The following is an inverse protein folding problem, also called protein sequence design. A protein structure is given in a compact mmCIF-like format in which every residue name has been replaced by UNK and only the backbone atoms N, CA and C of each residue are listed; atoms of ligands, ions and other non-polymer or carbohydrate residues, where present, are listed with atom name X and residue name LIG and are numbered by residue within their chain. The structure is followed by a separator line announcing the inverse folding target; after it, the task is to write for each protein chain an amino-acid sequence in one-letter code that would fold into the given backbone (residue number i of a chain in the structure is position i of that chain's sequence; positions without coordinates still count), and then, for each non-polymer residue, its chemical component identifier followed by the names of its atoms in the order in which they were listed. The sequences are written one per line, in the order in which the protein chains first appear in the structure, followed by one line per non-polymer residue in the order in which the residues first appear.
data_IF_687465216201
#
_entry.id   IF_687465216201
#
_cell.length_a   1.000
_cell.length_b   1.000
_cell.length_c   1.000
_cell.angle_alpha   90.00
_cell.angle_beta   90.00
_cell.angle_gamma   90.00
#
_symmetry.space_group_name_H-M   'P 1'
#
loop_
_entity.id
_entity.type
_entity.pdbx_description
1 polymer ?
#
# COMPACT_ATOMS: atom_id res chain seq x y z
N UNK A 1 5.48 -36.31 -1.48
CA UNK A 1 5.12 -35.80 0.35
C UNK A 1 5.63 -34.43 -0.25
N UNK A 2 5.25 -33.00 0.16
CA UNK A 2 5.34 -31.54 -0.25
C UNK A 2 5.83 -31.30 1.23
N UNK A 3 7.28 -30.76 1.06
CA UNK A 3 7.53 -30.33 2.84
C UNK A 3 7.09 -28.81 2.72
N UNK A 4 6.48 -28.61 3.94
CA UNK A 4 5.78 -27.90 4.84
C UNK A 4 7.00 -26.60 4.77
N UNK A 5 6.81 -25.43 4.59
CA UNK A 5 7.43 -24.21 4.26
C UNK A 5 7.24 -23.90 5.86
N UNK A 6 8.03 -24.39 6.81
CA UNK A 6 8.52 -23.85 8.39
C UNK A 6 8.55 -22.28 7.98
N UNK A 7 7.62 -20.75 8.39
CA UNK A 7 7.92 -19.57 8.83
C UNK A 7 9.07 -19.70 9.94
N UNK A 8 9.71 -19.16 9.58
CA UNK A 8 11.12 -18.66 10.37
C UNK A 8 10.45 -17.64 11.37
N UNK A 9 10.52 -18.18 12.68
CA UNK A 9 9.95 -16.54 13.37
C UNK A 9 11.39 -15.74 13.23
N UNK A 10 11.18 -14.58 12.89
CA UNK A 10 12.26 -13.38 13.07
C UNK A 10 12.51 -12.79 14.17
N UNK A 11 13.66 -12.59 14.54
CA UNK A 11 13.76 -11.98 16.07
C UNK A 11 13.45 -10.59 15.91
N UNK A 12 13.48 -9.58 16.62
CA UNK A 12 13.39 -8.41 16.75
C UNK A 12 14.68 -7.81 16.73
N UNK A 13 15.82 -7.89 16.84
CA UNK A 13 16.91 -7.55 16.36
C UNK A 13 16.95 -7.54 14.61
N UNK A 14 16.97 -8.84 14.20
CA UNK A 14 16.58 -8.99 12.95
C UNK A 14 15.57 -8.24 12.15
N UNK A 15 14.67 -8.09 12.31
CA UNK A 15 13.79 -6.81 12.35
C UNK A 15 14.08 -5.49 12.25
N UNK A 16 14.19 -4.94 13.31
CA UNK A 16 15.04 -3.82 13.32
C UNK A 16 16.27 -3.36 12.91
N UNK A 17 16.62 -4.09 12.16
CA UNK A 17 17.94 -4.45 11.22
C UNK A 17 17.85 -4.16 9.97
N UNK A 18 16.30 -4.95 9.62
CA UNK A 18 15.99 -4.75 7.84
C UNK A 18 14.92 -3.36 8.17
N UNK A 19 14.30 -3.04 8.88
CA UNK A 19 13.93 -1.62 8.97
C UNK A 19 14.67 -0.46 8.59
N UNK A 20 15.86 -0.73 9.48
CA UNK A 20 16.94 0.39 9.40
C UNK A 20 17.72 0.06 8.21
N UNK A 21 17.70 -0.94 7.21
CA UNK A 21 18.07 -0.63 5.77
C UNK A 21 17.22 -0.60 5.07
N UNK A 22 15.91 -0.93 5.03
CA UNK A 22 14.78 -0.47 3.70
C UNK A 22 14.42 -1.99 3.09
N UNK A 23 15.34 -2.67 3.87
CA UNK A 23 14.83 -4.61 3.41
C UNK A 23 13.50 -5.27 3.73
N UNK A 24 12.61 -4.89 4.27
CA UNK A 24 11.50 -5.51 4.34
C UNK A 24 10.85 -5.40 2.70
N UNK A 25 10.62 -6.89 2.54
CA UNK A 25 9.42 -6.96 0.86
C UNK A 25 8.42 -5.65 0.95
N UNK A 26 7.83 -5.24 2.23
CA UNK A 26 6.78 -4.46 2.13
C UNK A 26 6.92 -3.43 2.07
N UNK A 27 8.13 -2.60 2.84
CA UNK A 27 8.69 -1.56 1.95
C UNK A 27 8.90 -0.99 0.12
N UNK A 28 9.25 -2.00 0.06
CA UNK A 28 9.76 -1.93 -1.54
C UNK A 28 8.49 -1.99 -2.44
N UNK A 29 7.79 -3.40 -1.94
CA UNK A 29 5.79 -3.31 -2.57
C UNK A 29 5.04 -2.15 -2.05
N UNK A 30 5.30 -1.39 -1.48
CA UNK A 30 4.68 -0.33 -0.74
C UNK A 30 5.01 0.88 -1.75
N UNK A 31 6.59 1.47 -2.02
CA UNK A 31 7.34 1.93 -2.81
C UNK A 31 7.21 1.75 -4.53
N UNK A 32 6.74 0.77 -5.08
CA UNK A 32 5.96 0.09 -5.76
C UNK A 32 4.55 0.65 -6.67
N UNK A 33 3.96 0.66 -5.38
CA UNK A 33 2.45 0.70 -5.36
C UNK A 33 2.45 2.67 -5.15
N UNK A 34 3.61 3.11 -4.75
CA UNK A 34 3.41 4.61 -4.33
C UNK A 34 3.75 5.43 -6.06
N UNK A 35 4.90 4.68 -6.46
CA UNK A 35 5.37 4.76 -8.47
C UNK A 35 4.22 4.40 -9.35
N UNK A 36 3.32 3.80 -8.51
CA UNK A 36 2.07 3.60 -9.77
C UNK A 36 1.31 4.77 -9.80
N UNK A 37 0.74 4.63 -8.41
CA UNK A 37 -0.25 5.83 -8.31
C UNK A 37 0.17 7.34 -8.75
N UNK A 38 1.49 7.46 -8.64
CA UNK A 38 2.17 8.99 -9.43
C UNK A 38 2.00 8.80 -10.64
N UNK A 39 2.63 7.47 -11.07
CA UNK A 39 1.75 7.28 -12.64
C UNK A 39 0.43 8.12 -13.08
N UNK A 40 -0.77 7.84 -12.15
CA UNK A 40 -1.75 7.75 -12.62
C UNK A 40 -1.80 9.63 -12.01
N UNK A 41 -1.54 9.92 -11.02
CA UNK A 41 -1.95 11.65 -11.10
C UNK A 41 -1.12 12.24 -11.93
N UNK A 42 0.24 12.13 -12.48
CA UNK A 42 0.87 12.65 -13.47
C UNK A 42 0.28 12.67 -14.84
N UNK A 43 -0.44 11.26 -14.86
CA UNK A 43 -1.30 11.53 -16.77
C UNK A 43 -2.31 11.48 -16.48
N UNK A 44 -3.45 11.90 -15.36
CA UNK A 44 -4.53 13.42 -15.22
C UNK A 44 -3.95 14.85 -14.63
N UNK A 45 -3.11 14.56 -14.24
CA UNK A 45 -2.95 16.12 -13.45
C UNK A 45 -3.95 16.23 -11.95
N UNK A 46 -4.51 15.02 -11.29
CA UNK A 46 -5.29 14.81 -10.42
C UNK A 46 -4.33 13.79 -9.09
N UNK A 47 -4.69 14.70 -7.73
CA UNK A 47 -3.84 13.56 -6.88
C UNK A 47 -4.93 12.24 -6.63
N UNK A 48 -4.21 11.24 -6.15
CA UNK A 48 -5.02 10.07 -5.95
C UNK A 48 -6.28 9.80 -4.72
N UNK A 49 -6.33 11.09 -3.80
CA UNK A 49 -7.23 11.13 -3.11
C UNK A 49 -8.63 11.91 -4.13
N UNK A 50 -8.21 12.28 -5.05
CA UNK A 50 -9.27 13.63 -5.43
C UNK A 50 -9.79 12.34 -6.17
N UNK A 51 -9.37 11.23 -6.94
CA UNK A 51 -9.79 10.04 -7.46
C UNK A 51 -10.89 9.40 -6.76
N UNK A 52 -10.51 9.12 -5.47
CA UNK A 52 -10.87 7.92 -4.72
C UNK A 52 -12.44 8.99 -4.22
N UNK A 53 -12.30 10.80 -4.30
CA UNK A 53 -13.28 11.19 -3.71
C UNK A 53 -14.63 11.86 -5.12
N UNK A 54 -14.10 11.61 -6.09
CA UNK A 54 -14.60 12.26 -7.68
C UNK A 54 -15.29 11.03 -8.22
N UNK A 55 -14.77 10.11 -8.28
CA UNK A 55 -14.88 9.33 -9.75
C UNK A 55 -16.03 7.73 -9.02
N UNK A 56 -15.92 7.45 -7.65
CA UNK A 56 -16.99 6.38 -7.76
C UNK A 56 -18.60 6.99 -7.80
N UNK A 57 -19.35 6.02 -8.03
CA UNK A 57 -20.66 6.43 -8.77
C UNK A 57 -20.50 7.14 -9.97
N UNK A 58 -19.47 7.19 -10.73
CA UNK A 58 -19.73 7.93 -12.10
C UNK A 58 -19.32 7.22 -13.54
N UNK A 59 -19.98 7.65 -14.53
CA UNK A 59 -19.62 6.58 -15.51
C UNK A 59 -17.55 6.29 -15.63
N UNK A 60 -17.23 7.04 -15.29
CA UNK A 60 -15.73 6.92 -15.47
C UNK A 60 -15.18 5.74 -14.11
N UNK A 61 -15.67 5.06 -13.52
CA UNK A 61 -15.43 3.83 -12.35
C UNK A 61 -15.44 2.75 -13.58
N UNK A 62 -15.87 2.91 -14.46
CA UNK A 62 -16.28 1.47 -15.35
C UNK A 62 -14.70 1.46 -16.55
N UNK A 63 -14.23 2.55 -16.24
CA UNK A 63 -12.66 3.25 -16.95
C UNK A 63 -11.54 2.21 -16.91
N UNK A 64 -10.79 1.39 -17.86
CA UNK A 64 -10.23 0.39 -17.24
C UNK A 64 -8.58 0.97 -16.33
N UNK A 65 -8.23 2.89 -16.67
CA UNK A 65 -7.14 3.29 -16.17
C UNK A 65 -7.76 3.37 -14.73
N UNK A 66 -9.27 3.32 -14.34
CA UNK A 66 -9.39 4.07 -13.15
C UNK A 66 -9.43 2.48 -12.31
N UNK A 67 -10.22 1.60 -12.51
CA UNK A 67 -10.07 -0.03 -12.15
C UNK A 67 -8.72 -0.05 -11.84
N UNK A 68 -7.57 -0.21 -12.35
CA UNK A 68 -6.33 -0.55 -11.88
C UNK A 68 -5.85 0.43 -11.23
N UNK A 69 -6.26 1.68 -11.30
CA UNK A 69 -5.76 2.92 -10.20
C UNK A 69 -6.59 1.97 -8.79
N UNK A 70 -7.16 1.98 -9.17
CA UNK A 70 -8.30 2.03 -7.93
C UNK A 70 -8.29 0.49 -6.81
N UNK A 71 -7.40 -0.27 -8.01
CA UNK A 71 -7.34 -2.11 -7.02
C UNK A 71 -5.41 -1.76 -6.79
N UNK A 72 -4.65 -0.57 -7.03
CA UNK A 72 -3.83 -0.10 -6.49
C UNK A 72 -3.56 0.69 -5.28
N UNK A 73 -4.81 1.75 -4.94
CA UNK A 73 -4.59 2.62 -4.09
C UNK A 73 -5.45 1.59 -3.00
N UNK A 74 -6.34 0.82 -3.36
CA UNK A 74 -7.04 0.16 -2.34
C UNK A 74 -6.00 -0.88 -1.44
N UNK A 75 -5.13 -1.84 -2.86
CA UNK A 75 -4.05 -2.22 -2.25
C UNK A 75 -2.82 -1.60 -1.37
N UNK A 76 -2.65 -0.58 -1.63
CA UNK A 76 -1.46 0.58 -0.85
C UNK A 76 -1.89 0.92 0.69
N UNK A 77 -3.37 1.24 0.38
CA UNK A 77 -4.40 1.35 2.02
C UNK A 77 -4.40 0.46 2.64
N UNK A 78 -4.65 -1.00 2.41
CA UNK A 78 -4.34 -2.25 2.92
C UNK A 78 -3.10 -1.99 3.75
N UNK A 79 -2.29 -2.49 3.02
CA UNK A 79 -0.89 -2.68 3.22
C UNK A 79 -0.43 -2.03 4.55
N UNK A 80 -0.79 -0.49 4.27
CA UNK A 80 0.02 0.29 4.88
C UNK A 80 -1.17 0.17 6.34
N UNK A 81 -1.99 0.25 6.52
CA UNK A 81 -3.03 -0.44 7.80
C UNK A 81 -2.65 -2.03 8.20
N UNK A 82 -2.24 -2.63 7.18
CA UNK A 82 -1.39 -3.79 8.00
C UNK A 82 -0.03 -3.42 8.61
N UNK A 83 1.04 -2.37 7.87
CA UNK A 83 1.52 -1.88 8.84
C UNK A 83 1.49 -1.44 9.84
N UNK A 84 1.16 -0.31 10.13
CA UNK A 84 0.41 0.46 11.17
C UNK A 84 -0.73 0.43 11.61
N UNK A 85 -1.13 -0.79 12.05
CA UNK A 85 -2.46 -1.01 13.11
C UNK A 85 -3.09 0.47 13.64
N UNK A 86 -4.01 1.09 13.46
CA UNK A 86 -4.39 2.35 14.06
C UNK A 86 -4.61 2.00 15.43
N UNK A 87 -4.77 1.13 15.76
CA UNK A 87 -5.15 0.62 17.50
C UNK A 87 -3.98 1.58 18.13
N UNK A 88 -2.29 1.39 17.28
CA UNK A 88 -1.26 2.03 18.37
C UNK A 88 -1.29 3.63 17.96
N UNK A 89 -1.80 3.97 17.07
CA UNK A 89 -1.94 5.55 16.35
C UNK A 89 -2.75 6.27 16.58
N UNK A 90 -3.95 5.77 17.33
CA UNK A 90 -4.61 6.21 18.25
C UNK A 90 -4.31 6.75 19.23
N UNK A 91 -2.95 6.58 20.02
CA UNK A 91 -2.49 7.07 21.09
C UNK A 91 -1.49 8.58 20.89
N UNK A 92 -1.70 8.77 19.30
CA UNK A 92 -0.86 9.85 19.02
C UNK A 92 -1.95 10.76 18.09
N UNK A 93 -3.38 10.67 18.27
CA UNK A 93 -4.28 11.92 17.17
C UNK A 93 -4.44 12.44 19.06
N UNK A 94 -3.71 14.05 18.84
CA UNK A 94 -3.81 14.50 19.31
C UNK A 94 -5.00 15.99 18.61
#
# INVERSE_FOLDING_TARGET
MAARKTSRRMTKREFVRQISHGTLATDQAIGKMVDELQGYERKYGMRSEVFYALIPGTPAEDHPDFLQWAICYRSYFRTLQAKFPFKELARYAV
#
